data_IF_752444483440
#
_entry.id   IF_752444483440
#
_cell.length_a   1.000
_cell.length_b   1.000
_cell.length_c   1.000
_cell.angle_alpha   90.00
_cell.angle_beta   90.00
_cell.angle_gamma   90.00
#
_symmetry.space_group_name_H-M   'P 1'
#
loop_
_entity.id
_entity.type
_entity.pdbx_description
1 polymer ?
#
# COMPACT_ATOMS: atom_id res chain seq x y z
N UNK A 1 -9.33 16.86 -19.02
CA UNK A 1 -8.39 17.82 -17.99
C UNK A 1 -8.40 16.84 -16.34
N UNK A 2 -7.26 16.02 -16.43
CA UNK A 2 -7.19 15.21 -14.91
C UNK A 2 -7.31 15.95 -13.75
N UNK A 3 -7.81 15.52 -12.94
CA UNK A 3 -8.11 16.02 -11.41
C UNK A 3 -6.65 15.77 -10.90
N UNK A 4 -6.91 16.50 -9.99
CA UNK A 4 -5.52 17.01 -9.09
C UNK A 4 -4.96 16.01 -8.74
N UNK A 5 -5.70 14.73 -8.42
CA UNK A 5 -5.29 13.34 -7.85
C UNK A 5 -4.78 12.29 -9.06
N UNK A 6 -5.54 12.71 -10.64
CA UNK A 6 -4.77 11.50 -11.83
C UNK A 6 -3.45 12.11 -11.94
N UNK A 7 -3.42 13.42 -11.67
CA UNK A 7 -2.27 14.27 -12.30
C UNK A 7 -0.70 13.76 -11.21
N UNK A 8 -0.91 13.56 -10.10
CA UNK A 8 -0.33 13.25 -9.13
C UNK A 8 0.20 12.26 -9.60
N UNK A 9 -0.56 11.17 -9.84
CA UNK A 9 -0.49 9.82 -10.11
C UNK A 9 0.69 9.67 -11.30
N UNK A 10 0.03 10.29 -12.51
CA UNK A 10 0.51 10.06 -13.71
C UNK A 10 2.12 10.86 -13.54
N UNK A 11 2.56 12.11 -12.50
CA UNK A 11 3.63 12.74 -12.43
C UNK A 11 4.78 11.19 -11.54
N UNK A 12 4.07 10.23 -10.76
CA UNK A 12 4.52 9.68 -9.78
C UNK A 12 5.01 8.68 -11.18
N UNK A 13 4.07 7.93 -11.72
CA UNK A 13 4.57 6.90 -12.51
C UNK A 13 5.36 7.27 -13.99
N UNK A 14 5.57 8.54 -14.29
CA UNK A 14 6.35 8.68 -15.20
C UNK A 14 7.59 9.24 -14.88
N UNK A 15 7.71 9.85 -13.33
CA UNK A 15 9.05 10.22 -12.93
C UNK A 15 9.85 9.14 -12.38
N UNK A 16 9.29 8.03 -11.51
CA UNK A 16 9.60 7.30 -10.45
C UNK A 16 9.36 5.65 -11.17
N UNK A 17 8.44 5.65 -11.88
CA UNK A 17 7.90 4.45 -12.33
C UNK A 17 8.67 3.65 -13.80
N UNK A 18 8.64 4.77 -14.21
CA UNK A 18 9.52 4.12 -15.58
C UNK A 18 10.80 3.33 -15.50
N UNK A 19 10.60 1.95 -16.26
CA UNK A 19 11.38 0.77 -15.67
C UNK A 19 12.56 0.94 -16.52
N UNK A 20 12.92 2.00 -18.13
CA UNK A 20 13.63 2.09 -18.70
C UNK A 20 15.01 2.15 -18.62
N UNK A 21 15.30 2.89 -16.99
CA UNK A 21 16.50 4.07 -17.75
C UNK A 21 17.60 3.41 -16.22
N UNK A 22 17.46 2.37 -14.94
CA UNK A 22 17.89 1.59 -14.34
C UNK A 22 19.46 1.44 -14.69
N UNK A 23 20.35 0.82 -14.01
CA UNK A 23 21.52 0.39 -14.62
C UNK A 23 21.59 -0.67 -13.82
N UNK A 24 22.16 -1.95 -14.90
CA UNK A 24 21.61 -3.83 -14.26
C UNK A 24 22.39 -4.02 -13.22
N UNK A 25 23.19 -3.51 -12.39
CA UNK A 25 23.77 -3.60 -11.13
C UNK A 25 22.56 -3.29 -9.81
N UNK A 26 21.74 -2.08 -10.46
CA UNK A 26 20.76 -2.07 -9.34
C UNK A 26 19.74 -3.16 -9.58
N UNK A 27 19.17 -4.06 -8.33
CA UNK A 27 18.10 -4.79 -8.30
C UNK A 27 16.88 -4.32 -8.33
N UNK A 28 15.66 -4.89 -8.28
CA UNK A 28 14.47 -3.99 -8.00
C UNK A 28 14.44 -3.26 -7.02
N UNK A 29 13.43 -2.51 -7.03
CA UNK A 29 13.43 -1.13 -6.13
C UNK A 29 11.75 -0.88 -5.60
N UNK A 30 12.50 -0.58 -3.88
CA UNK A 30 11.03 -0.30 -3.17
C UNK A 30 11.10 1.13 -3.41
N UNK A 31 9.95 1.57 -3.46
CA UNK A 31 9.09 3.07 -3.01
C UNK A 31 8.26 2.91 -2.24
N UNK A 32 8.69 3.36 -1.00
CA UNK A 32 7.98 3.92 -0.05
C UNK A 32 6.89 5.41 -0.67
N UNK A 33 6.07 5.25 -0.57
CA UNK A 33 4.87 6.70 -0.85
C UNK A 33 4.44 6.92 0.83
N UNK A 34 4.26 8.48 1.13
CA UNK A 34 3.71 9.02 2.07
C UNK A 34 2.57 9.69 1.71
N UNK A 35 2.24 10.02 0.45
CA UNK A 35 1.05 10.81 0.32
C UNK A 35 1.52 12.33 1.14
N UNK A 36 0.54 12.70 1.33
CA UNK A 36 0.26 13.85 2.55
C UNK A 36 0.37 13.70 3.96
N UNK A 37 1.37 13.15 4.17
CA UNK A 37 1.80 12.72 5.95
C UNK A 37 1.19 10.93 5.82
N UNK A 38 0.18 10.85 4.91
CA UNK A 38 -0.27 9.60 4.98
C UNK A 38 -1.54 9.68 4.32
N UNK A 39 -1.99 11.60 3.95
CA UNK A 39 -2.98 11.51 2.89
C UNK A 39 -3.06 11.33 2.18
N UNK A 40 -4.08 10.63 1.68
CA UNK A 40 -5.09 11.10 0.04
C UNK A 40 -4.03 9.46 -0.61
N UNK A 41 -3.53 8.88 0.21
CA UNK A 41 -2.43 7.69 -0.34
C UNK A 41 -3.22 6.53 -1.04
N UNK A 42 -3.73 6.07 -0.53
CA UNK A 42 -4.45 5.17 -1.22
C UNK A 42 -5.40 5.63 -2.12
N UNK A 43 -5.84 7.02 -2.70
CA UNK A 43 -6.86 7.68 -3.88
C UNK A 43 -5.38 7.76 -5.13
N UNK A 44 -4.04 7.58 -4.01
CA UNK A 44 -3.25 8.09 -5.70
C UNK A 44 -3.10 6.41 -5.86
N UNK A 45 -2.45 5.71 -5.20
CA UNK A 45 -2.04 4.46 -5.67
C UNK A 45 -2.89 4.07 -6.53
N UNK A 46 -4.77 3.54 -6.21
CA UNK A 46 -5.43 3.20 -6.89
C UNK A 46 -4.90 4.04 -8.34
N UNK A 47 -5.23 5.19 -8.72
CA UNK A 47 -4.84 5.98 -9.52
C UNK A 47 -3.68 5.34 -10.53
N UNK A 48 -2.69 5.24 -9.52
CA UNK A 48 -1.36 5.17 -10.32
C UNK A 48 -1.55 3.07 -10.94
N UNK A 49 -1.89 2.37 -10.70
CA UNK A 49 -2.24 1.08 -10.62
C UNK A 49 -3.41 1.62 -12.12
N UNK A 50 -4.53 2.24 -11.97
CA UNK A 50 -5.30 2.21 -13.05
C UNK A 50 -4.53 2.95 -14.30
N UNK A 51 -3.73 3.94 -14.43
CA UNK A 51 -3.00 4.40 -14.84
C UNK A 51 -1.85 3.80 -15.66
N UNK A 52 -0.82 2.76 -15.01
CA UNK A 52 -0.04 2.08 -15.06
C UNK A 52 -0.29 0.78 -16.16
N UNK A 53 -2.01 0.11 -15.42
CA UNK A 53 -2.70 -1.19 -16.62
C UNK A 53 -2.78 -0.27 -17.83
N UNK A 54 -3.39 0.70 -17.86
CA UNK A 54 -4.03 1.63 -19.68
C UNK A 54 -2.86 2.25 -20.19
N UNK A 55 -1.30 2.28 -19.48
CA UNK A 55 -0.28 3.17 -20.50
C UNK A 55 0.88 2.39 -20.82
N UNK A 56 0.53 1.38 -22.13
CA UNK A 56 1.88 0.50 -22.76
C UNK A 56 2.59 1.25 -22.71
N UNK A 57 3.21 2.17 -22.44
CA UNK A 57 4.59 3.25 -22.46
C UNK A 57 5.31 2.35 -21.19
N UNK A 58 4.52 1.54 -20.06
CA UNK A 58 5.03 1.28 -18.78
C UNK A 58 5.92 0.16 -19.19
N UNK A 59 6.56 -0.37 -19.17
CA UNK A 59 7.87 -1.81 -19.37
C UNK A 59 7.34 -2.84 -18.37
N UNK A 60 6.01 -2.65 -17.38
CA UNK A 60 5.62 -3.49 -16.70
C UNK A 60 4.47 -4.49 -17.39
N UNK A 61 4.97 -5.94 -17.40
CA UNK A 61 4.20 -6.50 -18.09
C UNK A 61 2.86 -7.58 -16.81
N UNK A 62 3.13 -6.89 -15.87
CA UNK A 62 2.46 -7.09 -14.67
C UNK A 62 2.21 -6.23 -13.94
N UNK A 63 0.90 -5.83 -13.56
CA UNK A 63 0.43 -4.33 -12.37
C UNK A 63 -0.05 -5.15 -11.54
N UNK A 64 0.26 -5.29 -10.41
CA UNK A 64 -0.35 -6.18 -8.90
C UNK A 64 -0.68 -4.83 -8.31
N UNK A 65 -2.15 -4.56 -7.89
CA UNK A 65 -2.87 -3.56 -7.21
C UNK A 65 -3.48 -4.66 -5.60
N UNK A 66 -2.70 -4.41 -4.83
CA UNK A 66 -2.97 -5.21 -3.82
C UNK A 66 -3.46 -4.51 -2.26
N UNK A 67 -4.56 -4.02 -2.22
CA UNK A 67 -4.86 -2.93 -1.12
C UNK A 67 -5.55 -4.03 -0.14
N UNK A 68 -4.21 -3.68 0.95
CA UNK A 68 -4.21 -4.44 2.60
C UNK A 68 -4.50 -3.55 3.20
N UNK A 69 -4.96 -2.43 3.31
CA UNK A 69 -4.76 -1.11 4.33
C UNK A 69 -5.74 -1.88 5.69
N UNK A 70 -6.56 -2.56 5.19
CA UNK A 70 -7.60 -3.21 6.59
C UNK A 70 -6.42 -4.51 6.83
N UNK A 71 -5.47 -4.35 7.48
CA UNK A 71 -4.47 -5.16 7.93
C UNK A 71 -5.84 -6.88 8.87
N UNK A 72 -5.31 -7.95 8.12
CA UNK A 72 -5.80 -9.28 8.96
C UNK A 72 -4.78 -9.98 8.99
N UNK A 73 -3.72 -10.40 8.28
CA UNK A 73 -2.45 -11.41 8.14
C UNK A 73 -1.97 -11.15 7.17
N UNK A 74 -0.69 -12.10 7.68
CA UNK A 74 -0.26 -12.34 5.97
C UNK A 74 -0.61 -12.94 4.83
N UNK A 75 -1.27 -14.94 5.30
CA UNK A 75 -2.35 -15.06 4.81
C UNK A 75 -3.20 -14.68 3.98
N UNK A 76 -3.57 -13.54 4.59
CA UNK A 76 -5.23 -12.06 3.92
C UNK A 76 -4.22 -11.56 2.39
N UNK A 77 -2.94 -11.45 2.46
CA UNK A 77 -2.41 -10.40 1.84
C UNK A 77 -1.44 -11.56 0.68
N UNK A 78 -1.37 -12.33 0.64
CA UNK A 78 -1.04 -13.54 -0.01
C UNK A 78 -2.39 -13.74 -0.62
N UNK A 79 -3.19 -14.23 -0.30
CA UNK A 79 -4.84 -14.35 -0.70
C UNK A 79 -5.17 -13.40 -1.90
N UNK A 80 -4.70 -12.23 -1.52
CA UNK A 80 -4.71 -10.91 -2.60
C UNK A 80 -4.22 -10.73 -3.67
N UNK A 81 -2.82 -11.38 -3.44
CA UNK A 81 -1.91 -11.22 -4.52
C UNK A 81 -1.96 -12.56 -5.75
N UNK A 82 -2.62 -13.55 -4.91
CA UNK A 82 -3.07 -14.96 -5.88
C UNK A 82 -4.07 -14.53 -6.33
N UNK A 83 -5.15 -13.50 -5.73
CA UNK A 83 -6.46 -13.44 -6.95
C UNK A 83 -5.83 -11.99 -8.32
N UNK A 84 -5.19 -11.06 -7.62
CA UNK A 84 -4.73 -10.23 -9.05
C UNK A 84 -4.17 -10.64 -9.91
N UNK A 85 -3.38 -12.11 -9.43
CA UNK A 85 -2.88 -12.80 -10.41
C UNK A 85 -3.76 -13.68 -11.15
N UNK A 86 -4.68 -13.88 -10.74
CA UNK A 86 -5.91 -14.66 -11.38
C UNK A 86 -5.69 -16.72 -11.54
N UNK A 87 -4.69 -16.70 -10.00
CA UNK A 87 -4.27 -18.22 -9.80
C UNK A 87 -5.55 -18.60 -9.83
N UNK A 88 -5.52 -20.08 -10.15
CA UNK A 88 -7.12 -20.59 -10.56
C UNK A 88 -7.32 -21.71 -9.19
N UNK A 89 -8.83 -22.17 -9.18
CA UNK A 89 -9.64 -22.52 -8.43
C UNK A 89 -8.51 -23.91 -7.19
N UNK A 90 -7.61 -24.44 -8.16
CA UNK A 90 -6.48 -25.68 -6.90
C UNK A 90 -5.55 -24.51 -6.02
N UNK A 91 -5.64 -22.89 -6.58
CA UNK A 91 -4.42 -22.41 -5.50
C UNK A 91 -5.67 -21.95 -4.43
N UNK A 92 -6.67 -21.38 -4.72
CA UNK A 92 -7.46 -20.73 -3.94
C UNK A 92 -7.81 -22.08 -2.54
N UNK A 93 -8.06 -23.39 -2.96
CA UNK A 93 -8.34 -24.44 -2.47
C UNK A 93 -7.14 -24.86 -1.39
N UNK A 94 -5.95 -24.48 -1.80
CA UNK A 94 -5.08 -24.23 -0.92
C UNK A 94 -5.01 -23.84 0.25
N UNK A 95 -5.06 -22.45 0.33
CA UNK A 95 -5.97 -21.03 1.31
C UNK A 95 -6.40 -22.05 2.44
N UNK A 96 -7.93 -22.44 1.79
CA UNK A 96 -8.99 -22.68 2.32
C UNK A 96 -8.56 -24.20 3.38
N UNK A 97 -8.08 -25.30 2.80
CA UNK A 97 -7.75 -26.34 3.66
C UNK A 97 -6.09 -25.74 4.61
N UNK A 98 -5.38 -24.74 4.40
CA UNK A 98 -4.86 -24.77 5.74
C UNK A 98 -5.14 -23.64 6.66
N UNK A 99 -6.33 -22.92 6.10
CA UNK A 99 -6.95 -22.14 6.94
C UNK A 99 -8.31 -22.59 7.58
N UNK A 100 -8.80 -24.44 7.55
CA UNK A 100 -9.10 -24.80 8.03
C UNK A 100 -8.04 -25.85 9.04
N UNK A 101 -6.94 -26.39 8.49
CA UNK A 101 -6.10 -27.18 9.39
C UNK A 101 -5.83 -25.67 10.73
N UNK A 102 -5.78 -24.59 10.53
CA UNK A 102 -5.26 -23.15 11.70
C UNK A 102 -6.24 -23.10 12.41
N UNK A 103 -7.65 -23.48 12.16
CA UNK A 103 -8.98 -23.25 12.79
C UNK A 103 -8.63 -24.54 13.62
N UNK A 104 -8.64 -25.47 13.63
CA UNK A 104 -8.63 -26.99 14.02
C UNK A 104 -7.39 -26.71 15.07
N UNK A 105 -6.08 -26.27 14.68
CA UNK A 105 -5.44 -25.92 15.60
C UNK A 105 -5.21 -24.57 16.52
N UNK A 106 -6.32 -24.31 16.26
CA UNK A 106 -6.71 -22.72 17.17
C UNK A 106 -5.44 -21.80 17.13
N UNK A 107 -5.31 -21.71 15.52
CA UNK A 107 -4.44 -20.52 15.20
C UNK A 107 -4.97 -19.34 15.12
N UNK A 108 -4.87 -18.50 15.96
CA UNK A 108 -5.80 -17.07 15.50
C UNK A 108 -5.47 -16.55 13.84
N UNK A 109 -6.51 -16.11 13.46
CA UNK A 109 -6.45 -15.53 11.73
C UNK A 109 -5.24 -14.25 11.60
N UNK A 110 -4.68 -13.74 13.14
CA UNK A 110 -3.55 -12.74 12.59
C UNK A 110 -2.53 -13.43 13.03
N UNK A 111 -2.62 -14.59 13.30
CA UNK A 111 -1.16 -15.08 13.21
C UNK A 111 -0.64 -16.20 12.03
N UNK A 112 -1.49 -15.81 11.05
CA UNK A 112 -1.40 -16.77 9.99
C UNK A 112 -0.31 -16.34 9.01
N UNK A 113 0.49 -17.54 8.69
CA UNK A 113 1.78 -17.02 7.36
C UNK A 113 1.05 -17.23 6.58
N UNK A 114 1.93 -16.88 5.58
CA UNK A 114 1.97 -17.57 4.11
C UNK A 114 2.47 -18.80 3.83
N UNK A 115 1.36 -19.48 2.69
CA UNK A 115 1.67 -20.70 2.16
C UNK A 115 3.19 -21.02 1.08
N UNK A 116 3.88 -21.84 1.85
CA UNK A 116 5.07 -21.96 1.09
C UNK A 116 4.83 -22.08 -0.67
N UNK A 117 3.76 -23.18 -0.56
CA UNK A 117 3.21 -23.93 -1.41
C UNK A 117 2.49 -23.00 -2.93
N UNK A 118 1.68 -22.31 -2.17
CA UNK A 118 1.48 -20.60 -3.21
C UNK A 118 2.47 -19.53 -2.73
N UNK A 119 3.77 -19.47 -2.65
CA UNK A 119 4.58 -19.15 -2.75
C UNK A 119 5.18 -19.24 -4.15
N UNK A 120 5.71 -20.58 -4.00
CA UNK A 120 6.23 -21.09 -5.71
C UNK A 120 5.02 -21.05 -6.83
N UNK A 121 3.95 -20.75 -6.45
CA UNK A 121 2.99 -20.59 -7.94
C UNK A 121 3.09 -19.24 -7.76
N UNK A 122 2.72 -18.66 -6.79
CA UNK A 122 3.02 -16.76 -7.37
C UNK A 122 4.32 -16.61 -8.12
N UNK A 123 5.12 -17.28 -7.30
CA UNK A 123 6.52 -17.49 -8.11
C UNK A 123 6.77 -17.13 -9.54
N UNK A 124 6.14 -18.57 -10.02
CA UNK A 124 6.60 -19.00 -11.09
C UNK A 124 5.12 -18.11 -12.43
N UNK A 125 4.05 -17.88 -11.63
CA UNK A 125 2.94 -16.69 -12.28
C UNK A 125 4.41 -15.55 -12.84
N UNK A 126 5.08 -14.82 -12.07
CA UNK A 126 5.98 -13.54 -12.00
C UNK A 126 7.25 -13.60 -12.65
N UNK A 127 7.90 -14.45 -12.28
CA UNK A 127 8.89 -14.79 -12.35
C UNK A 127 9.51 -14.64 -13.85
N UNK A 128 9.47 -14.65 -14.90
CA UNK A 128 9.47 -14.29 -16.46
C UNK A 128 8.87 -12.84 -17.01
N UNK A 129 8.35 -11.84 -15.96
CA UNK A 129 7.80 -11.23 -16.45
C UNK A 129 7.89 -9.96 -15.94
N UNK A 130 8.29 -8.62 -16.52
CA UNK A 130 8.10 -7.48 -15.45
C UNK A 130 6.99 -6.96 -14.55
N UNK A 131 7.40 -6.50 -13.17
CA UNK A 131 6.17 -6.74 -12.42
C UNK A 131 6.17 -5.30 -11.41
N UNK A 132 5.15 -4.15 -11.86
CA UNK A 132 5.16 -3.89 -10.82
C UNK A 132 3.86 -3.70 -9.52
N UNK A 133 4.24 -3.92 -8.69
CA UNK A 133 3.33 -4.34 -7.00
C UNK A 133 3.11 -3.12 -6.06
N UNK A 134 1.84 -2.86 -6.64
CA UNK A 134 0.81 -1.74 -5.37
C UNK A 134 0.49 -2.23 -4.17
N UNK A 135 0.79 -1.59 -3.27
CA UNK A 135 0.56 -2.46 -1.63
C UNK A 135 0.50 -1.46 -0.73
N UNK A 136 -1.00 -1.13 -0.39
CA UNK A 136 -1.49 -0.49 0.89
C UNK A 136 -1.24 -1.55 2.16
N UNK A 137 -0.05 -1.18 2.78
CA UNK A 137 0.29 -2.02 3.59
C UNK A 137 -0.52 -1.73 5.11
N UNK A 138 -1.48 -2.59 5.71
CA UNK A 138 -2.31 -1.94 6.72
C UNK A 138 -1.18 -1.96 7.97
N UNK A 139 -0.15 -3.00 8.27
CA UNK A 139 0.20 -3.61 9.52
C UNK A 139 0.88 -2.16 9.77
N UNK A 140 1.79 -2.66 10.89
CA UNK A 140 2.73 -1.48 11.32
C UNK A 140 4.22 -2.06 11.22
N UNK A 141 4.31 -3.24 10.47
CA UNK A 141 5.78 -3.34 10.01
C UNK A 141 6.22 -3.74 8.61
N UNK A 142 7.18 -3.61 7.95
CA UNK A 142 7.38 -4.09 6.89
C UNK A 142 7.20 -5.16 6.17
N UNK A 143 7.20 -5.58 5.18
CA UNK A 143 6.91 -6.50 4.02
C UNK A 143 7.51 -7.28 3.29
N UNK A 144 8.33 -8.42 3.68
CA UNK A 144 9.24 -9.27 2.94
C UNK A 144 8.40 -9.51 1.79
N UNK A 145 8.22 -8.78 0.64
CA UNK A 145 7.74 -9.87 -0.54
C UNK A 145 7.97 -10.95 -1.06
N UNK A 146 9.21 -11.57 -0.65
CA UNK A 146 9.34 -12.15 -1.90
C UNK A 146 9.09 -13.50 -0.73
N UNK A 147 8.91 -13.44 0.70
CA UNK A 147 7.55 -14.41 1.13
C UNK A 147 6.69 -14.95 0.31
N UNK A 148 6.01 -14.16 -0.31
CA UNK A 148 4.76 -14.27 -0.85
C UNK A 148 5.24 -14.92 -2.45
N UNK A 149 6.28 -14.74 -2.56
CA UNK A 149 6.45 -15.63 -4.12
C UNK A 149 6.85 -14.48 -5.36
N UNK A 150 6.79 -13.23 -4.47
CA UNK A 150 7.00 -12.02 -5.87
C UNK A 150 8.66 -11.49 -6.11
N UNK A 151 8.99 -11.79 -7.27
CA UNK A 151 10.53 -11.74 -7.28
C UNK A 151 11.42 -10.15 -7.26
N UNK A 152 10.53 -9.72 -6.40
CA UNK A 152 10.66 -7.92 -5.64
C UNK A 152 12.56 -7.27 -6.17
N UNK A 153 13.28 -8.69 -5.78
CA UNK A 153 14.70 -7.81 -6.01
C UNK A 153 15.28 -8.11 -7.60
N UNK A 154 14.30 -8.63 -8.73
CA UNK A 154 14.85 -8.26 -10.05
C UNK A 154 14.96 -6.89 -10.36
N UNK A 155 15.62 -6.59 -10.94
CA UNK A 155 15.61 -5.11 -11.33
C UNK A 155 14.60 -4.27 -12.12
N UNK A 156 14.31 -5.45 -13.16
CA UNK A 156 12.92 -5.23 -13.99
C UNK A 156 11.12 -4.89 -12.63
N UNK A 157 11.50 -5.44 -11.78
CA UNK A 157 10.09 -4.90 -10.79
C UNK A 157 10.52 -4.21 -9.37
N UNK A 158 9.15 -3.17 -9.77
CA UNK A 158 8.91 -2.37 -8.84
C UNK A 158 8.24 -3.03 -7.07
N UNK A 159 8.49 -2.04 -6.33
CA UNK A 159 7.15 -2.34 -5.44
C UNK A 159 6.79 -1.03 -5.10
N UNK A 160 5.96 -0.28 -5.34
CA UNK A 160 5.44 0.67 -4.62
C UNK A 160 4.07 0.41 -3.42
N UNK A 161 4.73 0.86 -2.09
CA UNK A 161 3.80 0.74 -1.19
C UNK A 161 3.94 1.82 -0.02
N UNK A 162 2.75 1.12 0.70
CA UNK A 162 2.56 2.82 1.76
C UNK A 162 1.96 2.05 3.30
N UNK A 163 2.36 2.64 4.60
CA UNK A 163 2.15 2.45 5.90
C UNK A 163 0.57 2.86 6.23
N UNK A 164 -0.40 1.75 6.40
CA UNK A 164 -1.89 1.97 7.25
C UNK A 164 -2.42 3.27 6.05
N UNK A 165 -1.98 3.14 4.95
CA UNK A 165 -2.46 3.88 3.77
C UNK A 165 -3.89 4.87 3.86
N UNK A 166 -4.89 4.10 4.06
CA UNK A 166 -6.30 4.83 4.15
C UNK A 166 -6.37 5.74 5.33
N UNK A 167 -6.48 6.93 5.61
CA UNK A 167 -6.68 7.94 6.89
C UNK A 167 -6.41 7.58 7.94
N UNK A 168 -4.27 7.66 7.76
CA UNK A 168 -3.75 7.68 8.75
C UNK A 168 -3.82 8.31 9.96
N UNK A 169 -4.09 8.53 10.71
CA UNK A 169 -3.81 9.65 12.02
C UNK A 169 -2.24 9.67 12.94
N UNK A 170 -1.84 8.48 12.72
CA UNK A 170 -0.36 8.52 13.07
C UNK A 170 0.67 8.74 11.95
N UNK A 171 1.29 9.96 12.05
CA UNK A 171 2.32 10.48 11.05
C UNK A 171 3.60 9.93 11.07
N UNK A 172 4.22 9.22 11.92
CA UNK A 172 5.29 9.09 12.78
C UNK A 172 5.59 7.22 12.21
N UNK A 173 4.30 6.52 11.78
CA UNK A 173 4.73 5.20 11.88
C UNK A 173 5.67 5.20 10.44
N UNK A 174 5.90 6.24 9.65
CA UNK A 174 6.55 6.76 8.48
C UNK A 174 7.96 6.26 8.97
N UNK A 175 8.44 6.47 10.47
CA UNK A 175 9.64 6.72 11.01
C UNK A 175 10.36 4.53 11.60
N UNK A 176 9.45 4.00 11.03
CA UNK A 176 9.41 2.41 10.82
C UNK A 176 9.73 2.09 9.14
N UNK A 177 10.00 3.10 8.43
CA UNK A 177 10.66 2.74 7.30
C UNK A 177 12.07 2.63 7.37
N UNK A 178 12.32 1.36 6.97
CA UNK A 178 13.88 0.80 6.60
C UNK A 178 14.64 0.79 5.55
N UNK A 179 13.58 -0.27 4.57
CA UNK A 179 14.35 -1.06 3.16
C UNK A 179 13.57 -0.37 2.26
N UNK A 180 13.16 0.80 1.62
CA UNK A 180 12.86 1.72 0.63
C UNK A 180 14.36 2.58 0.44
N UNK A 181 14.40 1.86 -0.88
CA UNK A 181 15.23 2.70 -1.74
C UNK A 181 14.92 4.62 -1.96
N UNK A 182 13.67 4.40 -2.11
CA UNK A 182 13.25 5.99 -2.53
C UNK A 182 11.90 6.28 -1.40
N UNK A 183 12.01 7.12 -0.81
CA UNK A 183 11.06 8.03 0.23
C UNK A 183 10.54 8.96 -0.92
N UNK A 184 9.18 9.00 -0.95
CA UNK A 184 8.50 9.81 -1.98
C UNK A 184 7.04 10.45 -1.33
N UNK A 185 7.11 11.71 -0.78
CA UNK A 185 5.82 12.58 -0.37
C UNK A 185 5.28 13.54 -1.04
N UNK A 186 3.96 14.17 -0.74
CA UNK A 186 3.61 14.97 -1.83
C UNK A 186 4.00 16.24 -0.54
N UNK A 187 4.49 17.27 -1.03
CA UNK A 187 4.12 18.70 -0.54
C UNK A 187 3.37 19.36 -1.07
N UNK A 188 1.61 19.50 -1.31
CA UNK A 188 0.94 20.47 -1.92
C UNK A 188 0.32 21.39 -1.38
N UNK A 189 0.36 22.79 -1.97
CA UNK A 189 0.10 23.95 -1.72
C UNK A 189 -1.15 24.20 -1.25
N UNK A 190 -2.25 23.73 -1.48
CA UNK A 190 -3.65 23.97 -1.04
C UNK A 190 -4.35 23.39 -0.77
N UNK A 191 -5.68 23.82 0.34
CA UNK A 191 -6.41 23.56 0.67
C UNK A 191 -7.73 22.37 -0.12
N UNK A 192 -7.76 22.94 -1.28
CA UNK A 192 -8.84 22.47 -2.26
C UNK A 192 -8.66 20.58 -2.51
N UNK A 193 -7.19 20.91 -2.85
CA UNK A 193 -6.56 19.68 -3.59
C UNK A 193 -6.70 18.60 -2.28
N UNK A 194 -6.25 19.16 -1.14
CA UNK A 194 -6.41 17.92 0.07
C UNK A 194 -8.12 17.26 0.25
N UNK A 195 -9.26 18.61 -0.02
CA UNK A 195 -10.73 17.92 0.21
C UNK A 195 -10.87 16.68 -0.87
N UNK A 196 -10.33 17.39 -1.86
CA UNK A 196 -11.05 15.93 -3.18
C UNK A 196 -9.78 15.03 -2.99
N UNK A 197 -8.90 14.96 -2.46
CA UNK A 197 -8.06 13.51 -1.78
C UNK A 197 -9.04 12.98 -0.84
N UNK A 198 -9.29 13.84 -0.10
CA UNK A 198 -9.94 13.08 1.01
C UNK A 198 -11.51 12.23 0.73
N UNK A 199 -12.16 13.27 -0.31
CA UNK A 199 -13.54 12.58 -0.17
C UNK A 199 -13.37 11.44 -2.01
N UNK A 200 -11.71 11.38 -2.68
CA UNK A 200 -11.57 10.36 -3.23
C UNK A 200 -11.18 9.04 -2.19
N UNK A 201 -10.53 9.20 -1.69
CA UNK A 201 -10.16 8.16 0.17
C UNK A 201 -11.33 7.54 0.65
N UNK A 202 -12.06 8.71 0.82
CA UNK A 202 -13.76 8.55 1.86
C UNK A 202 -14.74 7.55 0.66
N UNK A 203 -14.57 7.80 -0.79
CA UNK A 203 -15.71 7.13 -1.69
C UNK A 203 -14.95 5.66 -1.93
N UNK A 204 -13.56 5.49 -1.55
CA UNK A 204 -13.00 4.17 -1.94
C UNK A 204 -13.30 3.14 -0.89
N UNK A 205 -14.15 3.28 0.34
CA UNK A 205 -14.82 2.74 1.69
C UNK A 205 -15.91 3.50 2.09
N UNK A 206 -16.46 4.32 1.23
CA UNK A 206 -18.29 4.53 1.14
C UNK A 206 -18.87 3.08 0.67
N UNK A 207 -19.75 2.83 2.06
CA UNK A 207 -20.86 1.71 2.07
C UNK A 207 -22.15 2.83 2.48
N UNK A 208 -22.38 2.53 3.64
CA UNK A 208 -24.12 3.16 4.36
C UNK A 208 -23.54 4.72 4.88
N UNK A 209 -22.13 4.99 4.66
CA UNK A 209 -21.68 6.30 5.24
C UNK A 209 -21.26 7.14 4.06
N UNK A 210 -21.66 8.67 3.39
CA UNK A 210 -21.38 9.42 2.45
C UNK A 210 -19.94 9.13 2.51
N UNK A 211 -19.10 9.66 1.84
CA UNK A 211 -17.71 10.19 1.51
C UNK A 211 -17.44 11.31 2.30
N UNK A 212 -18.36 12.09 2.13
CA UNK A 212 -18.27 13.46 2.34
C UNK A 212 -18.68 13.47 4.47
N UNK A 213 -19.22 12.90 4.81
CA UNK A 213 -19.07 12.32 6.13
C UNK A 213 -18.14 11.93 6.73
N UNK A 214 -17.59 10.89 6.04
CA UNK A 214 -16.14 10.11 6.25
C UNK A 214 -15.62 10.69 6.44
N UNK A 215 -14.85 11.89 5.70
CA UNK A 215 -14.19 13.04 5.59
C UNK A 215 -14.47 14.02 6.72
N UNK A 216 -15.77 14.32 6.70
CA UNK A 216 -15.60 15.39 8.22
C UNK A 216 -15.67 14.75 9.58
N UNK A 217 -15.57 13.33 9.75
CA UNK A 217 -15.14 12.62 10.73
C UNK A 217 -13.31 12.13 10.89
N UNK A 218 -13.01 12.08 10.07
CA UNK A 218 -11.85 12.11 9.69
C UNK A 218 -11.33 13.41 9.85
N UNK A 219 -11.45 14.38 9.43
CA UNK A 219 -11.25 15.76 9.69
C UNK A 219 -10.96 16.39 11.47
N UNK A 220 -11.95 15.40 11.84
CA UNK A 220 -12.14 15.63 13.22
C UNK A 220 -11.83 15.37 13.86
N UNK A 221 -11.31 13.69 13.54
CA UNK A 221 -10.05 12.70 14.49
C UNK A 221 -9.12 13.51 14.50
N UNK A 222 -8.55 13.79 13.19
CA UNK A 222 -7.42 14.37 12.85
C UNK A 222 -6.87 15.83 13.96
N UNK A 223 -7.81 16.83 13.91
CA UNK A 223 -7.90 17.70 14.53
C UNK A 223 -7.32 17.50 16.23
N UNK A 224 -8.28 16.50 16.79
CA UNK A 224 -8.29 15.65 17.87
C UNK A 224 -7.11 15.18 18.23
N UNK A 225 -6.42 14.46 17.55
CA UNK A 225 -5.17 13.61 17.77
C UNK A 225 -4.20 14.55 17.72
N UNK A 226 -3.95 15.99 16.80
CA UNK A 226 -2.99 16.70 16.53
C UNK A 226 -3.13 17.52 17.94
N UNK A 227 -4.30 18.01 18.42
CA UNK A 227 -4.69 18.81 19.58
C UNK A 227 -4.29 17.71 20.87
N UNK A 228 -4.39 16.53 20.48
CA UNK A 228 -4.21 15.68 22.30
C UNK A 228 -2.07 15.37 22.30
N UNK A 229 -1.69 15.07 20.84
CA UNK A 229 -0.20 14.98 21.09
C UNK A 229 0.59 16.79 21.29
N UNK A 230 -0.28 17.65 20.72
CA UNK A 230 0.06 18.71 21.33
C UNK A 230 -0.12 19.27 23.30
N UNK A 231 -1.07 18.26 23.80
CA UNK A 231 -1.03 18.80 25.40
C UNK A 231 0.04 17.58 26.22
N UNK A 232 0.44 16.69 25.87
CA UNK A 232 1.52 15.06 26.27
C UNK A 232 2.84 16.51 26.18
N UNK A 233 3.14 17.13 24.69
CA UNK A 233 4.63 17.94 24.73
C UNK A 233 4.64 18.50 25.80
N UNK A 234 3.71 19.56 26.30
CA UNK A 234 3.68 20.73 27.32
C UNK A 234 3.26 19.62 28.35
N UNK A 235 3.07 18.61 28.88
CA UNK A 235 3.70 18.18 30.10
C UNK A 235 4.77 17.75 30.23
N UNK A 236 5.82 17.28 29.34
CA UNK A 236 6.79 17.05 29.28
C UNK A 236 8.26 17.95 30.29
N UNK A 237 7.98 19.22 29.73
CA UNK A 237 8.58 20.56 29.50
C UNK A 237 8.56 21.49 30.96
N UNK A 238 6.86 21.08 31.35
CA UNK A 238 6.81 21.56 32.79
C UNK A 238 7.27 20.73 34.33
N UNK A 239 8.10 19.64 34.03
CA UNK A 239 8.41 18.88 35.22
C UNK A 239 10.72 18.93 35.12
N UNK A 240 10.97 20.14 34.49
CA UNK A 240 12.02 20.13 34.35
C UNK A 240 12.97 21.48 34.54
N UNK A 241 12.18 22.29 35.51
CA UNK A 241 12.56 23.54 35.86
C UNK A 241 12.64 24.00 37.30
#
# INVERSE_FOLDING_TARGET
MFDGVTRTADQILEKYLSNSDRPYYQGGQSIYFDGWKGFGTSAILADIAELARRKKSMDYEIVLHVDCSVWESRRTLQRMIAKELNLGGSTMALFDKQDEDDDFSGIEKSSRAEIDEVAKLIFQAVKDRSCLLIVHNGSDDEIDFLRFGVPVLERRNTVLWTFRGRFRLEPAIKDKVKNADLFLSIDQEGWSDRNELLHREAAQVSRKISPARIAECWLYLSLMYYNHSNFISHDIDAVGS
#
